data_IF_194660654722
#
_entry.id   IF_194660654722
#
_cell.length_a   1.000
_cell.length_b   1.000
_cell.length_c   1.000
_cell.angle_alpha   90.00
_cell.angle_beta   90.00
_cell.angle_gamma   90.00
#
_symmetry.space_group_name_H-M   'P 1'
#
loop_
_entity.id
_entity.type
_entity.pdbx_description
1 polymer ?
#
# COMPACT_ATOMS: atom_id res chain seq x y z
N UNK A 1 -69.03 -34.50 -34.83
CA UNK A 1 -68.66 -35.09 -33.83
C UNK A 1 -67.14 -34.80 -33.54
N UNK A 2 -67.43 -32.81 -32.56
CA UNK A 2 -67.41 -32.49 -31.90
C UNK A 2 -66.16 -32.55 -30.85
N UNK A 3 -65.55 -31.54 -30.11
CA UNK A 3 -65.58 -30.61 -29.11
C UNK A 3 -64.47 -29.59 -29.20
N UNK A 4 -64.61 -27.91 -29.08
CA UNK A 4 -63.75 -27.56 -28.68
C UNK A 4 -62.73 -27.52 -27.22
N UNK A 5 -61.33 -27.11 -27.03
CA UNK A 5 -61.57 -27.14 -25.83
C UNK A 5 -60.59 -25.53 -25.75
N UNK A 6 -60.99 -24.92 -24.87
CA UNK A 6 -60.38 -23.09 -24.96
C UNK A 6 -59.03 -23.46 -23.97
N UNK A 7 -58.41 -22.40 -24.58
CA UNK A 7 -57.10 -22.33 -24.10
C UNK A 7 -56.96 -20.87 -22.86
N UNK A 8 -56.40 -21.56 -21.81
CA UNK A 8 -56.45 -20.64 -20.88
C UNK A 8 -54.98 -20.13 -20.87
N UNK A 9 -54.81 -18.78 -21.33
CA UNK A 9 -53.80 -18.16 -20.61
C UNK A 9 -53.51 -17.42 -19.45
N UNK A 10 -52.77 -18.36 -18.35
CA UNK A 10 -52.10 -18.53 -17.53
C UNK A 10 -50.80 -16.85 -17.62
N UNK A 11 -51.27 -15.52 -17.22
CA UNK A 11 -50.49 -14.47 -17.09
C UNK A 11 -49.43 -15.05 -16.10
N UNK A 12 -47.90 -15.48 -16.46
CA UNK A 12 -47.06 -15.32 -15.01
C UNK A 12 -46.58 -13.93 -15.16
N UNK A 13 -47.05 -13.17 -14.06
CA UNK A 13 -46.68 -12.17 -13.49
C UNK A 13 -45.05 -12.11 -13.44
N UNK A 14 -44.43 -11.10 -14.25
CA UNK A 14 -42.73 -10.86 -14.10
C UNK A 14 -43.09 -10.14 -12.73
N UNK A 15 -42.48 -10.92 -11.66
CA UNK A 15 -42.05 -10.32 -10.39
C UNK A 15 -40.36 -9.88 -10.92
N UNK A 16 -40.62 -8.54 -10.37
CA UNK A 16 -39.58 -7.28 -11.19
C UNK A 16 -38.19 -8.11 -10.27
N UNK A 17 -37.06 -8.32 -11.43
CA UNK A 17 -36.10 -8.46 -10.93
C UNK A 17 -35.12 -6.62 -10.65
N UNK A 18 -35.25 -6.50 -9.40
CA UNK A 18 -34.71 -5.23 -8.73
C UNK A 18 -33.10 -5.55 -8.95
N UNK A 19 -32.37 -6.22 -9.34
CA UNK A 19 -30.93 -6.05 -9.75
C UNK A 19 -30.41 -5.43 -10.18
N UNK A 20 -29.29 -4.79 -9.19
CA UNK A 20 -28.01 -4.18 -9.39
C UNK A 20 -27.69 -4.26 -11.06
N UNK A 21 -27.99 -3.25 -11.85
CA UNK A 21 -27.07 -3.15 -13.44
C UNK A 21 -25.79 -2.32 -12.79
N UNK A 22 -24.59 -3.24 -13.40
CA UNK A 22 -22.62 -3.09 -12.96
C UNK A 22 -23.24 -1.86 -13.73
N UNK A 23 -22.15 -0.47 -13.39
CA UNK A 23 -22.10 0.43 -13.78
C UNK A 23 -21.55 0.31 -14.81
N UNK A 24 -20.97 -0.15 -15.68
CA UNK A 24 -20.68 -0.47 -17.32
C UNK A 24 -21.24 -1.88 -17.70
N UNK A 25 -22.43 -2.02 -17.88
CA UNK A 25 -22.85 -2.97 -18.25
C UNK A 25 -23.42 -2.98 -20.19
N UNK A 26 -23.11 -1.69 -20.67
CA UNK A 26 -23.55 -1.46 -21.84
C UNK A 26 -24.12 -2.54 -23.11
N UNK A 27 -22.83 -3.15 -23.24
CA UNK A 27 -22.68 -4.26 -23.93
C UNK A 27 -23.02 -5.70 -24.08
N UNK A 28 -23.65 -5.78 -22.06
CA UNK A 28 -23.63 -6.92 -22.37
C UNK A 28 -25.13 -7.19 -21.78
N UNK A 29 -25.48 -8.41 -22.83
CA UNK A 29 -27.08 -8.80 -22.96
C UNK A 29 -27.33 -10.32 -21.12
N UNK A 30 -26.26 -10.62 -20.78
CA UNK A 30 -25.80 -11.91 -20.14
C UNK A 30 -25.05 -11.06 -18.50
N UNK A 31 -25.81 -11.55 -17.33
CA UNK A 31 -24.69 -11.50 -15.74
C UNK A 31 -23.39 -12.50 -16.21
N UNK A 32 -22.11 -11.57 -15.82
CA UNK A 32 -21.41 -13.13 -15.52
C UNK A 32 -21.65 -13.82 -14.26
N UNK A 33 -20.93 -15.17 -14.67
CA UNK A 33 -21.21 -16.06 -13.61
C UNK A 33 -20.34 -15.25 -12.00
N UNK A 34 -20.81 -15.79 -11.37
CA UNK A 34 -20.53 -15.84 -9.86
C UNK A 34 -19.13 -15.19 -9.65
N UNK A 35 -18.52 -16.64 -9.77
CA UNK A 35 -17.21 -17.10 -9.65
C UNK A 35 -16.14 -16.58 -10.59
N UNK A 36 -16.59 -15.39 -11.73
CA UNK A 36 -15.75 -14.32 -12.29
C UNK A 36 -15.58 -13.35 -11.75
N UNK A 37 -16.61 -12.71 -11.08
CA UNK A 37 -16.71 -11.84 -10.24
C UNK A 37 -15.72 -11.78 -9.21
N UNK A 38 -15.77 -13.20 -8.35
CA UNK A 38 -15.36 -13.20 -7.06
C UNK A 38 -13.31 -13.49 -7.98
N UNK A 39 -13.20 -13.83 -8.78
CA UNK A 39 -12.03 -14.70 -9.26
C UNK A 39 -10.98 -13.14 -9.67
N UNK A 40 -12.05 -11.88 -10.32
CA UNK A 40 -11.20 -11.39 -10.63
C UNK A 40 -11.40 -9.77 -9.49
N UNK A 41 -12.14 -10.07 -8.33
CA UNK A 41 -11.70 -9.00 -7.45
C UNK A 41 -10.49 -8.84 -6.72
N UNK A 42 -10.09 -7.42 -6.61
CA UNK A 42 -8.46 -6.88 -5.66
C UNK A 42 -9.23 -6.46 -4.46
N UNK A 43 -10.46 -6.31 -3.94
CA UNK A 43 -11.28 -5.95 -3.02
C UNK A 43 -9.74 -6.27 -1.91
N UNK A 44 -10.38 -7.29 -1.70
CA UNK A 44 -9.02 -8.11 -0.86
C UNK A 44 -7.74 -7.73 -0.29
N UNK A 45 -7.42 -7.02 -1.26
CA UNK A 45 -5.98 -6.19 -1.03
C UNK A 45 -5.84 -4.97 -1.08
N UNK A 46 -6.62 -4.34 -2.12
CA UNK A 46 -6.39 -2.77 -2.56
C UNK A 46 -7.08 -1.92 -1.74
N UNK A 47 -8.08 -2.61 -1.02
CA UNK A 47 -8.88 -1.83 0.09
C UNK A 47 -7.69 -1.31 1.08
N UNK A 48 -5.93 -1.63 1.02
CA UNK A 48 -5.16 -0.58 1.97
C UNK A 48 -5.08 0.73 1.43
N UNK A 49 -5.53 0.62 0.09
CA UNK A 49 -5.16 2.11 -0.60
C UNK A 49 -6.50 3.08 -0.41
N UNK A 50 -7.71 2.65 0.70
CA UNK A 50 -8.72 3.46 0.97
C UNK A 50 -8.44 4.89 0.84
N UNK A 51 -7.14 5.64 1.61
CA UNK A 51 -6.88 6.43 1.92
C UNK A 51 -6.28 7.74 1.00
N UNK A 52 -5.40 6.59 0.05
CA UNK A 52 -4.73 7.21 -0.73
C UNK A 52 -6.14 7.61 -2.21
N UNK A 53 -6.90 6.78 -2.57
CA UNK A 53 -8.03 6.86 -3.34
C UNK A 53 -9.11 7.86 -2.76
N UNK A 54 -9.38 8.45 -1.57
CA UNK A 54 -10.21 9.10 -1.29
C UNK A 54 -9.03 10.73 -1.51
N UNK A 55 -7.86 10.74 -1.11
CA UNK A 55 -6.87 11.73 -1.15
C UNK A 55 -6.95 12.26 -3.27
N UNK A 56 -6.49 11.54 -3.57
CA UNK A 56 -6.56 11.15 -4.89
C UNK A 56 -8.09 11.80 -5.80
N UNK A 57 -9.34 11.77 -5.06
CA UNK A 57 -10.31 11.70 -5.23
C UNK A 57 -10.70 13.47 -5.16
N UNK A 58 -10.45 13.78 -3.97
CA UNK A 58 -10.39 14.99 -3.39
C UNK A 58 -9.49 16.05 -4.02
N UNK A 59 -8.28 15.82 -4.29
CA UNK A 59 -7.47 16.84 -5.16
C UNK A 59 -8.11 16.53 -6.85
N UNK A 60 -8.50 15.56 -7.32
CA UNK A 60 -9.30 15.39 -8.82
C UNK A 60 -10.90 16.39 -8.53
N UNK A 61 -11.40 16.33 -7.40
CA UNK A 61 -13.10 17.36 -7.70
C UNK A 61 -12.57 18.45 -7.16
N UNK A 62 -11.50 19.21 -6.38
CA UNK A 62 -10.89 20.27 -6.70
C UNK A 62 -10.30 21.33 -7.91
N UNK A 63 -9.63 20.01 -8.97
CA UNK A 63 -8.84 20.22 -10.34
C UNK A 63 -10.59 20.19 -11.31
N UNK A 64 -11.71 19.65 -11.07
CA UNK A 64 -12.82 19.41 -11.81
C UNK A 64 -13.24 20.84 -11.68
N UNK A 65 -13.58 21.81 -9.84
CA UNK A 65 -13.91 22.85 -9.77
C UNK A 65 -13.71 23.93 -10.47
N UNK A 66 -12.22 24.26 -10.26
CA UNK A 66 -10.92 25.03 -10.79
C UNK A 66 -10.89 25.22 -12.37
N UNK A 67 -11.41 24.16 -12.84
CA UNK A 67 -11.50 23.82 -14.21
C UNK A 67 -12.82 24.27 -14.87
N UNK A 68 -13.97 24.37 -13.82
CA UNK A 68 -15.47 24.93 -14.68
C UNK A 68 -15.76 23.48 -15.09
N UNK A 69 -15.70 22.53 -14.84
CA UNK A 69 -16.39 21.34 -15.49
C UNK A 69 -17.25 20.73 -14.69
N UNK A 70 -17.37 20.89 -13.12
CA UNK A 70 -18.33 20.89 -11.92
C UNK A 70 -18.10 22.26 -11.35
N UNK A 71 -19.95 22.14 -11.10
CA UNK A 71 -20.14 23.53 -10.40
C UNK A 71 -19.31 23.65 -8.60
N UNK A 72 -18.97 24.90 -8.00
CA UNK A 72 -19.21 25.16 -6.80
C UNK A 72 -20.20 24.04 -5.95
N UNK A 73 -21.29 24.00 -6.49
CA UNK A 73 -21.95 23.31 -5.34
C UNK A 73 -21.82 21.79 -5.51
N UNK A 74 -21.93 21.63 -6.83
CA UNK A 74 -22.00 19.99 -6.94
C UNK A 74 -20.50 19.50 -6.48
N UNK A 75 -19.45 20.43 -6.54
CA UNK A 75 -18.00 19.69 -6.01
C UNK A 75 -18.07 20.35 -4.37
N UNK A 76 -18.19 20.89 -3.59
CA UNK A 76 -18.89 21.44 -2.10
C UNK A 76 -19.32 19.71 -1.76
N UNK A 77 -20.55 19.27 -2.54
CA UNK A 77 -21.26 18.19 -2.24
C UNK A 77 -20.19 16.99 -2.47
N UNK A 78 -19.41 16.72 -3.32
CA UNK A 78 -18.75 15.72 -3.64
C UNK A 78 -17.57 15.76 -2.53
N UNK A 79 -16.95 16.77 -2.05
CA UNK A 79 -16.08 17.26 -1.21
C UNK A 79 -16.48 16.77 -0.08
N UNK A 80 -17.71 17.35 0.68
CA UNK A 80 -18.09 17.09 1.99
C UNK A 80 -18.39 15.20 2.05
N UNK A 81 -19.07 14.65 1.04
CA UNK A 81 -19.12 12.98 1.14
C UNK A 81 -17.63 12.27 1.36
N UNK A 82 -17.03 13.15 0.06
CA UNK A 82 -15.25 12.43 0.32
C UNK A 82 -14.64 12.32 1.85
N UNK A 83 -14.53 13.72 2.53
CA UNK A 83 -14.39 14.03 4.07
C UNK A 83 -14.93 13.12 5.11
N UNK A 84 -16.13 12.92 4.30
CA UNK A 84 -17.37 12.01 5.67
C UNK A 84 -16.89 10.09 5.40
N UNK A 85 -16.29 9.89 4.12
CA UNK A 85 -15.31 8.52 3.76
C UNK A 85 -13.98 8.07 4.78
N UNK A 86 -13.53 9.59 4.47
CA UNK A 86 -12.28 9.36 4.95
C UNK A 86 -12.27 9.32 6.45
N UNK A 87 -12.97 9.84 7.35
CA UNK A 87 -13.11 9.83 9.03
C UNK A 87 -13.74 8.81 9.21
N UNK A 88 -14.77 7.96 7.99
CA UNK A 88 -15.16 6.45 8.28
C UNK A 88 -13.81 5.55 8.30
N UNK A 89 -13.00 5.79 6.90
CA UNK A 89 -12.16 4.89 6.77
C UNK A 89 -10.61 4.64 8.09
N UNK A 90 -10.75 5.72 8.36
CA UNK A 90 -9.32 6.05 9.63
C UNK A 90 -10.06 5.55 10.86
N UNK A 91 -11.10 5.40 11.08
CA UNK A 91 -11.52 4.34 12.20
C UNK A 91 -11.99 3.00 11.79
N UNK A 92 -11.79 2.68 11.04
CA UNK A 92 -12.26 1.17 10.26
C UNK A 92 -13.42 0.86 10.12
N UNK A 93 -14.52 1.59 9.75
CA UNK A 93 -15.86 2.03 9.87
C UNK A 93 -16.62 1.46 8.58
N UNK A 94 -15.49 1.67 7.30
CA UNK A 94 -16.27 1.38 5.94
C UNK A 94 -15.92 -0.33 6.33
N UNK A 95 -17.07 -0.91 5.35
CA UNK A 95 -17.33 -2.44 4.95
C UNK A 95 -17.12 -2.40 2.91
N UNK A 96 -16.82 -2.94 2.55
CA UNK A 96 -16.39 -3.43 1.61
C UNK A 96 -17.15 -4.56 0.86
N UNK A 97 -17.21 -4.83 -0.48
CA UNK A 97 -18.20 -6.24 -1.34
C UNK A 97 -17.20 -6.38 -2.16
N UNK A 98 -17.10 -7.75 -2.60
CA UNK A 98 -16.53 -8.72 -3.61
C UNK A 98 -17.60 -7.79 -4.98
N UNK A 99 -18.57 -7.75 -4.43
CA UNK A 99 -19.60 -7.97 -5.94
C UNK A 99 -19.14 -6.37 -6.59
N UNK A 100 -18.21 -5.52 -5.60
CA UNK A 100 -18.00 -3.92 -6.56
C UNK A 100 -16.49 -4.00 -6.75
N UNK A 101 -15.77 -5.42 -7.02
CA UNK A 101 -14.49 -5.84 -7.49
C UNK A 101 -13.15 -4.98 -6.83
N UNK A 102 -13.10 -3.97 -6.52
CA UNK A 102 -12.01 -3.33 -6.56
C UNK A 102 -12.74 -1.71 -5.66
N UNK A 103 -11.35 -1.19 -4.93
CA UNK A 103 -11.93 -0.06 -3.75
C UNK A 103 -12.51 0.96 -4.45
N UNK A 104 -12.18 0.98 -5.33
CA UNK A 104 -12.24 2.11 -6.62
C UNK A 104 -13.84 2.62 -6.47
N UNK A 105 -14.24 1.19 -7.05
CA UNK A 105 -16.08 1.09 -7.10
C UNK A 105 -16.92 1.09 -5.93
N UNK A 106 -16.20 0.30 -5.10
CA UNK A 106 -16.37 0.60 -3.77
C UNK A 106 -17.02 1.83 -3.22
N UNK A 107 -15.52 2.69 -3.40
CA UNK A 107 -15.96 3.84 -3.03
C UNK A 107 -16.74 5.24 -3.80
N UNK A 108 -17.19 4.87 -4.92
CA UNK A 108 -17.84 5.60 -6.01
C UNK A 108 -19.23 5.51 -5.40
N UNK A 109 -19.58 3.73 -5.14
CA UNK A 109 -20.87 3.06 -4.53
C UNK A 109 -21.15 3.88 -3.32
N UNK A 110 -20.35 3.92 -2.14
CA UNK A 110 -20.20 4.48 -1.01
C UNK A 110 -20.95 6.27 -1.15
N UNK A 111 -19.86 6.50 -1.95
CA UNK A 111 -20.17 7.86 -2.10
C UNK A 111 -21.66 8.37 -2.69
N UNK A 112 -22.04 7.63 -3.96
CA UNK A 112 -23.21 7.65 -4.27
C UNK A 112 -24.06 7.46 -3.19
N UNK A 113 -24.25 6.56 -2.55
CA UNK A 113 -25.16 6.37 -1.28
C UNK A 113 -25.40 7.29 -0.43
N UNK A 114 -24.70 8.06 0.54
CA UNK A 114 -24.02 9.01 0.99
C UNK A 114 -24.31 10.54 0.50
N UNK A 115 -24.35 10.79 -0.73
CA UNK A 115 -24.93 11.96 -1.05
C UNK A 115 -25.34 12.35 -2.45
N UNK A 116 -25.79 10.94 -2.98
CA UNK A 116 -26.71 11.07 -3.62
C UNK A 116 -25.68 10.79 -5.54
N UNK A 117 -26.89 10.86 -6.49
CA UNK A 117 -26.34 10.72 -8.13
C UNK A 117 -25.00 11.84 -7.83
N UNK A 118 -25.24 12.98 -7.36
CA UNK A 118 -23.92 13.83 -7.65
C UNK A 118 -22.87 13.60 -7.84
N UNK A 119 -22.81 12.19 -6.70
CA UNK A 119 -21.69 11.25 -6.52
C UNK A 119 -20.77 10.32 -7.63
N UNK A 120 -21.56 10.38 -8.79
CA UNK A 120 -21.24 9.95 -10.02
C UNK A 120 -20.45 10.64 -10.73
N UNK A 121 -20.29 11.89 -10.53
CA UNK A 121 -20.11 12.99 -11.36
C UNK A 121 -18.16 13.20 -11.15
N UNK A 122 -17.66 12.60 -9.85
CA UNK A 122 -16.64 11.99 -9.38
C UNK A 122 -15.76 11.56 -10.46
N UNK A 123 -16.18 10.49 -11.37
CA UNK A 123 -15.62 9.78 -12.45
C UNK A 123 -15.04 11.02 -13.90
N UNK A 124 -15.83 12.01 -13.73
CA UNK A 124 -15.69 12.63 -14.85
C UNK A 124 -14.16 13.30 -15.39
N UNK A 125 -13.71 12.68 -16.88
CA UNK A 125 -12.66 12.83 -17.00
C UNK A 125 -11.35 12.05 -16.45
N UNK A 126 -11.39 10.96 -15.74
CA UNK A 126 -10.70 10.06 -14.77
C UNK A 126 -11.09 8.58 -15.63
N UNK A 127 -10.30 7.81 -15.44
CA UNK A 127 -10.01 6.48 -15.44
C UNK A 127 -10.04 5.38 -14.32
N UNK A 128 -9.75 4.39 -14.34
CA UNK A 128 -9.65 3.43 -13.09
C UNK A 128 -8.00 3.34 -13.17
N UNK A 129 -7.34 3.32 -14.16
CA UNK A 129 -5.99 3.06 -14.94
C UNK A 129 -5.45 3.99 -14.25
N UNK A 130 -5.42 5.11 -14.45
CA UNK A 130 -4.77 6.83 -13.70
C UNK A 130 -5.01 6.96 -12.32
N UNK A 131 -6.19 6.43 -12.04
CA UNK A 131 -6.48 6.20 -10.22
C UNK A 131 -5.60 5.65 -9.76
N UNK A 132 -5.67 4.03 -9.94
CA UNK A 132 -5.01 3.33 -9.19
C UNK A 132 -3.30 3.21 -9.06
N UNK A 133 -3.06 3.90 -10.14
CA UNK A 133 -1.77 3.96 -10.66
C UNK A 133 -1.31 5.26 -9.46
N UNK A 134 -1.90 6.41 -9.59
CA UNK A 134 -1.96 7.77 -8.56
C UNK A 134 -2.02 6.84 -7.33
N UNK A 135 -2.99 6.21 -6.67
CA UNK A 135 -2.76 5.33 -5.42
C UNK A 135 -1.61 4.98 -5.29
N UNK A 136 -1.06 4.30 -6.12
CA UNK A 136 0.15 3.37 -5.45
C UNK A 136 1.55 4.44 -5.02
N UNK A 137 1.09 5.24 -6.19
CA UNK A 137 2.12 6.63 -5.97
C UNK A 137 2.37 7.21 -4.64
N UNK A 138 1.39 7.64 -4.41
CA UNK A 138 0.57 8.26 -3.24
C UNK A 138 1.22 7.27 -1.68
N UNK A 139 0.63 5.97 -1.80
CA UNK A 139 0.59 4.74 -0.83
C UNK A 139 2.05 4.94 -0.98
N UNK A 140 3.15 4.19 -2.29
CA UNK A 140 4.49 3.87 -1.60
C UNK A 140 5.40 5.36 -1.10
N UNK A 141 5.18 6.19 -1.84
CA UNK A 141 5.57 7.96 -1.13
C UNK A 141 5.39 7.66 0.49
N UNK A 142 4.38 7.75 0.40
CA UNK A 142 4.24 7.47 2.20
C UNK A 142 5.35 7.13 2.97
N UNK A 143 4.70 5.50 2.67
CA UNK A 143 5.93 4.38 3.72
C UNK A 143 6.88 4.60 2.71
N UNK A 144 7.68 4.52 2.22
CA UNK A 144 9.10 4.66 1.92
C UNK A 144 9.72 5.98 2.64
N UNK A 145 8.94 7.26 2.91
CA UNK A 145 9.32 8.06 3.85
C UNK A 145 9.20 7.57 5.53
N UNK A 146 8.15 6.72 6.11
CA UNK A 146 7.80 6.15 7.00
C UNK A 146 9.11 5.21 7.22
N UNK A 147 9.63 4.26 6.32
CA UNK A 147 10.91 3.18 6.37
C UNK A 147 11.97 4.42 6.43
N UNK A 148 12.39 5.22 5.97
CA UNK A 148 13.68 6.12 6.02
C UNK A 148 13.68 6.28 7.76
N UNK A 149 12.69 7.05 8.25
CA UNK A 149 12.58 7.56 9.23
C UNK A 149 13.19 6.52 10.55
N UNK A 150 12.59 4.77 10.24
CA UNK A 150 12.85 4.09 10.99
C UNK A 150 13.93 3.36 10.88
N UNK A 151 14.56 3.91 9.73
CA UNK A 151 16.51 3.33 9.51
C UNK A 151 17.03 4.42 10.23
N UNK A 152 16.58 5.81 10.33
CA UNK A 152 17.47 6.65 10.62
C UNK A 152 17.05 6.62 12.52
N UNK A 153 16.26 6.07 13.07
CA UNK A 153 15.72 6.07 14.18
C UNK A 153 16.72 4.56 14.68
N UNK A 154 16.82 3.62 13.72
CA UNK A 154 17.50 2.42 14.26
C UNK A 154 19.12 3.10 14.16
N UNK A 155 19.79 3.24 13.34
CA UNK A 155 21.01 4.24 13.13
C UNK A 155 21.33 4.88 14.46
N UNK A 156 20.64 5.63 14.90
CA UNK A 156 20.71 6.25 16.22
C UNK A 156 20.69 5.74 17.39
N UNK A 157 19.88 4.53 17.72
CA UNK A 157 20.00 3.36 18.89
C UNK A 157 21.80 2.88 18.69
N UNK A 158 21.63 2.38 17.05
CA UNK A 158 23.16 1.86 17.14
C UNK A 158 24.08 2.64 17.42
N UNK A 159 24.49 4.10 16.89
CA UNK A 159 25.18 5.18 17.46
C UNK A 159 25.10 5.52 19.05
N UNK A 160 23.85 5.51 19.45
CA UNK A 160 23.84 5.80 20.98
C UNK A 160 24.71 4.22 21.99
N UNK A 161 24.80 3.10 21.26
CA UNK A 161 25.20 1.97 21.69
C UNK A 161 26.56 1.66 21.57
N UNK A 162 27.06 2.14 20.42
CA UNK A 162 28.49 2.25 20.14
C UNK A 162 29.34 3.42 20.67
N UNK A 163 28.53 4.16 20.75
CA UNK A 163 29.20 5.49 21.67
C UNK A 163 29.50 5.06 23.27
N UNK A 164 28.42 3.96 24.23
CA UNK A 164 28.78 3.48 25.69
C UNK A 164 29.78 2.26 25.33
N UNK A 165 30.53 1.76 24.26
CA UNK A 165 31.04 0.64 24.05
C UNK A 165 32.68 1.20 23.21
N UNK A 166 33.08 2.32 22.94
CA UNK A 166 34.14 2.41 22.41
C UNK A 166 35.22 1.44 22.87
N UNK A 167 35.53 1.42 24.27
CA UNK A 167 36.58 0.54 24.67
C UNK A 167 36.04 -0.40 25.27
N UNK A 168 34.72 -1.40 24.84
CA UNK A 168 34.54 -2.96 25.20
C UNK A 168 35.57 -3.50 23.62
N UNK A 169 36.33 -4.24 24.54
CA UNK A 169 36.99 -5.47 23.72
C UNK A 169 36.07 -6.17 22.93
N UNK A 170 35.76 -6.73 21.99
CA UNK A 170 35.19 -7.84 21.39
C UNK A 170 35.61 -8.28 20.05
N UNK A 171 35.14 -9.75 19.97
CA UNK A 171 36.08 -10.69 19.45
C UNK A 171 35.29 -10.45 17.81
N UNK A 172 36.33 -10.25 17.09
CA UNK A 172 35.75 -9.93 15.41
C UNK A 172 35.98 -11.55 15.10
N UNK A 173 34.89 -12.26 13.87
CA UNK A 173 35.03 -13.29 13.61
C UNK A 173 35.22 -13.42 11.85
N UNK A 174 35.75 -14.50 11.42
CA UNK A 174 35.86 -14.69 10.29
C UNK A 174 35.83 -16.58 10.47
N UNK A 175 34.53 -16.75 9.29
CA UNK A 175 34.12 -18.55 9.59
C UNK A 175 33.83 -19.12 10.53
N UNK A 176 32.99 -18.12 11.46
CA UNK A 176 32.81 -18.62 13.21
C UNK A 176 34.00 -18.77 13.87
N UNK A 177 35.08 -18.59 13.58
CA UNK A 177 36.34 -18.62 14.52
C UNK A 177 36.67 -17.27 14.62
N UNK A 178 37.29 -17.01 15.87
CA UNK A 178 37.93 -16.00 16.05
C UNK A 178 39.02 -15.30 15.77
N UNK A 179 38.66 -14.28 14.96
CA UNK A 179 40.04 -13.56 14.06
C UNK A 179 40.65 -12.62 15.11
N UNK A 180 40.11 -11.25 14.57
CA UNK A 180 41.18 -9.98 15.10
C UNK A 180 40.40 -9.36 16.40
N UNK A 181 40.60 -8.53 17.67
CA UNK A 181 40.24 -8.25 18.18
C UNK A 181 39.54 -6.44 17.91
N UNK A 182 38.54 -6.48 17.89
CA UNK A 182 37.64 -5.07 17.50
C UNK A 182 36.77 -4.53 18.97
N UNK A 183 36.59 -3.34 18.75
CA UNK A 183 35.76 -2.97 19.98
C UNK A 183 34.50 -3.19 19.43
N UNK A 184 33.77 -2.85 20.27
CA UNK A 184 32.03 -3.39 20.30
C UNK A 184 31.42 -2.55 19.15
N UNK A 185 31.55 -0.90 19.92
CA UNK A 185 31.53 -0.09 18.76
C UNK A 185 32.12 -0.20 17.69
N UNK A 186 32.93 -0.64 16.62
CA UNK A 186 33.75 -0.82 15.88
C UNK A 186 32.50 -1.70 15.03
N UNK A 187 32.32 -2.70 15.27
CA UNK A 187 31.23 -3.77 15.30
C UNK A 187 29.69 -3.00 14.47
N UNK A 188 29.12 -2.69 15.96
CA UNK A 188 28.14 -1.83 15.43
C UNK A 188 28.17 -0.70 14.51
N UNK A 189 29.45 -0.24 13.96
CA UNK A 189 29.20 0.87 13.23
C UNK A 189 29.38 0.36 11.90
N UNK A 190 29.84 -0.91 11.57
CA UNK A 190 29.32 -1.94 10.64
C UNK A 190 27.71 -1.49 10.37
N UNK A 191 27.00 -2.00 10.97
CA UNK A 191 25.18 -2.04 10.59
C UNK A 191 24.95 -0.32 10.63
N UNK A 192 25.43 0.31 11.27
CA UNK A 192 25.39 2.01 10.81
C UNK A 192 25.74 2.31 9.37
N UNK A 193 27.03 1.89 9.12
CA UNK A 193 27.19 2.08 7.54
C UNK A 193 26.20 1.37 6.73
N UNK A 194 26.00 -0.12 6.76
CA UNK A 194 24.76 -0.65 5.73
C UNK A 194 23.53 0.03 5.67
N UNK A 195 22.98 0.64 7.25
CA UNK A 195 21.31 0.98 7.13
C UNK A 195 21.62 2.29 6.56
N UNK A 196 22.45 3.30 6.38
CA UNK A 196 22.71 3.94 6.08
C UNK A 196 22.54 4.04 4.27
N UNK A 197 23.25 3.46 3.77
CA UNK A 197 23.11 2.95 2.46
C UNK A 197 21.88 2.41 2.61
N UNK A 198 20.94 1.74 3.03
CA UNK A 198 19.42 1.30 2.85
C UNK A 198 18.75 2.78 3.00
N UNK A 199 19.15 3.52 3.75
CA UNK A 199 18.02 4.95 3.90
C UNK A 199 18.33 5.59 2.47
N UNK A 200 19.65 5.84 2.18
CA UNK A 200 19.74 6.44 1.18
C UNK A 200 19.23 5.85 -0.31
N UNK A 201 19.18 4.46 -0.61
CA UNK A 201 18.29 4.15 -1.10
C UNK A 201 16.63 4.21 -1.83
N UNK A 202 15.95 4.27 -0.96
CA UNK A 202 14.90 4.40 -0.35
C UNK A 202 14.25 6.29 -0.56
N UNK A 203 15.33 7.15 -0.25
CA UNK A 203 15.49 7.96 0.03
C UNK A 203 15.47 8.92 -1.75
N UNK A 204 16.64 8.14 -2.54
CA UNK A 204 16.78 8.29 -3.43
C UNK A 204 15.67 7.73 -4.63
N UNK A 205 15.17 6.81 -4.55
CA UNK A 205 13.53 5.68 -5.00
C UNK A 205 12.70 7.08 -4.71
N UNK A 206 12.53 7.67 -4.15
CA UNK A 206 11.22 8.84 -4.24
C UNK A 206 11.45 10.16 -5.41
N UNK A 207 12.49 10.17 -5.81
CA UNK A 207 12.50 10.95 -7.23
C UNK A 207 11.81 10.11 -8.69
N UNK A 208 11.10 8.80 -8.29
CA UNK A 208 10.82 8.04 -9.27
C UNK A 208 9.47 7.78 -8.97
N UNK A 209 9.02 7.85 -7.72
CA UNK A 209 7.55 7.43 -6.76
C UNK A 209 7.13 8.96 -6.91
N UNK A 210 7.51 10.11 -7.02
CA UNK A 210 7.11 11.50 -6.03
C UNK A 210 6.30 12.16 -8.30
N UNK A 211 6.02 11.57 -8.87
CA UNK A 211 5.77 11.98 -10.07
C UNK A 211 3.64 11.56 -10.30
N UNK A 212 3.05 12.21 -10.46
CA UNK A 212 1.51 11.92 -11.02
C UNK A 212 1.07 11.06 -11.95
N UNK A 213 0.12 10.24 -12.09
CA UNK A 213 0.02 9.59 -13.12
C UNK A 213 -1.60 10.69 -13.35
N UNK A 214 -2.08 10.98 -12.62
CA UNK A 214 -3.66 11.25 -12.50
C UNK A 214 -3.76 12.11 -13.61
N UNK A 215 -4.76 12.12 -14.25
CA UNK A 215 -5.36 13.11 -15.45
C UNK A 215 -4.89 12.35 -17.16
N UNK A 216 -3.66 11.54 -17.29
CA UNK A 216 -3.52 9.99 -17.78
C UNK A 216 -4.71 9.40 -18.54
N UNK A 217 -6.14 9.37 -17.53
CA UNK A 217 -7.11 8.49 -18.13
C UNK A 217 -6.81 6.89 -18.39
N UNK A 218 -7.32 6.48 -19.70
CA UNK A 218 -7.04 5.04 -19.57
C UNK A 218 -5.25 4.99 -19.89
N UNK A 219 -5.10 5.16 -20.84
CA UNK A 219 -4.00 5.60 -21.61
C UNK A 219 -3.57 6.92 -22.36
N UNK A 220 -4.34 7.93 -22.98
CA UNK A 220 -4.08 8.76 -23.96
C UNK A 220 -4.88 10.13 -23.44
N UNK A 221 -4.92 10.40 -21.99
CA UNK A 221 -5.50 11.52 -21.78
C UNK A 221 -7.03 11.91 -21.65
N UNK A 222 -7.34 12.74 -21.47
CA UNK A 222 -9.28 12.75 -21.99
C UNK A 222 -9.31 14.40 -22.49
N UNK A 223 -10.40 14.68 -23.26
CA UNK A 223 -11.13 15.26 -24.30
C UNK A 223 -11.27 16.23 -23.35
N UNK A 224 -11.78 16.31 -21.62
CA UNK A 224 -12.11 17.32 -20.52
C UNK A 224 -10.97 18.28 -20.66
N UNK A 225 -10.63 19.64 -20.48
CA UNK A 225 -9.85 20.50 -20.25
C UNK A 225 -9.01 21.03 -18.81
N UNK A 226 -8.72 19.19 -18.16
CA UNK A 226 -8.46 19.36 -16.77
C UNK A 226 -7.01 19.86 -16.22
N UNK A 227 -6.45 19.59 -15.37
CA UNK A 227 -5.10 20.66 -14.80
C UNK A 227 -4.45 19.74 -14.04
N UNK A 228 -3.44 18.79 -15.14
CA UNK A 228 -2.95 17.72 -14.09
C UNK A 228 -1.87 18.30 -13.29
N UNK A 229 -1.40 19.43 -13.60
CA UNK A 229 -0.30 20.19 -12.68
C UNK A 229 -0.95 20.46 -10.85
N UNK A 230 -2.24 21.07 -11.49
CA UNK A 230 -3.26 21.30 -10.17
C UNK A 230 -3.04 20.29 -9.25
N UNK A 231 -3.58 19.39 -10.13
CA UNK A 231 -3.63 17.69 -9.51
C UNK A 231 -2.43 17.26 -8.87
N UNK A 232 -1.61 17.28 -9.31
CA UNK A 232 -0.36 16.77 -8.74
C UNK A 232 0.29 17.77 -7.33
N UNK A 233 0.12 19.09 -7.33
CA UNK A 233 0.26 20.16 -6.60
C UNK A 233 -0.67 19.84 -5.23
N UNK A 234 -1.73 19.79 -5.93
CA UNK A 234 -2.44 19.41 -4.69
C UNK A 234 -2.26 17.95 -3.81
N UNK A 235 -1.96 17.09 -4.32
CA UNK A 235 -1.36 15.76 -4.26
C UNK A 235 0.46 16.26 -3.64
N UNK A 236 0.62 17.42 -3.48
CA UNK A 236 2.34 16.94 -2.94
C UNK A 236 3.16 16.59 -4.08
N UNK A 237 2.60 16.10 -5.44
CA UNK A 237 3.71 15.50 -6.38
C UNK A 237 4.90 16.62 -6.43
N UNK A 238 5.97 16.26 -7.09
CA UNK A 238 6.92 17.22 -7.80
C UNK A 238 6.78 17.75 -9.33
N UNK A 239 5.89 16.26 -9.98
CA UNK A 239 5.81 16.75 -10.93
C UNK A 239 4.84 15.80 -11.68
N UNK A 240 4.52 15.78 -13.12
CA UNK A 240 3.62 14.96 -13.67
C UNK A 240 4.50 13.76 -15.10
N UNK A 241 3.68 12.73 -15.32
CA UNK A 241 4.64 11.85 -15.86
C UNK A 241 4.28 12.61 -17.28
N UNK A 242 5.20 12.51 -18.20
CA UNK A 242 5.41 13.08 -19.14
C UNK A 242 4.93 12.50 -20.90
N UNK A 243 4.31 11.24 -20.49
CA UNK A 243 4.27 10.34 -21.66
C UNK A 243 2.53 9.40 -20.51
N UNK A 244 1.34 9.75 -21.16
CA UNK A 244 0.03 9.09 -20.29
C UNK A 244 0.33 7.86 -20.46
N UNK A 245 0.46 6.92 -21.94
CA UNK A 245 0.67 5.48 -22.03
C UNK A 245 1.64 5.15 -20.44
N UNK A 246 2.70 5.52 -20.18
CA UNK A 246 3.99 5.66 -19.44
C UNK A 246 3.34 5.33 -17.71
N UNK A 247 2.80 6.38 -17.54
CA UNK A 247 1.66 6.99 -16.61
C UNK A 247 1.10 5.92 -16.15
N UNK A 248 0.40 4.92 -16.72
CA UNK A 248 -0.97 4.23 -16.50
C UNK A 248 -0.29 2.83 -16.24
N UNK A 249 0.96 2.60 -17.06
CA UNK A 249 1.84 0.68 -16.94
C UNK A 249 2.66 1.03 -16.26
N UNK A 250 3.14 1.79 -15.30
CA UNK A 250 4.83 2.20 -14.92
C UNK A 250 4.80 1.30 -13.22
N UNK A 251 5.47 0.00 -13.62
CA UNK A 251 5.23 -0.55 -12.17
C UNK A 251 6.99 -0.35 -11.67
N UNK A 252 8.12 0.28 -12.57
CA UNK A 252 8.96 0.01 -11.90
C UNK A 252 9.44 0.65 -10.74
N UNK A 253 9.16 1.56 -10.32
CA UNK A 253 8.77 1.89 -8.56
C UNK A 253 8.67 1.27 -7.73
N UNK A 254 7.68 0.37 -8.24
CA UNK A 254 7.53 -1.02 -7.21
C UNK A 254 8.70 -2.05 -7.12
N UNK A 255 8.97 -2.48 -8.06
CA UNK A 255 10.29 -3.35 -8.42
C UNK A 255 11.03 -3.03 -7.57
N UNK A 256 11.57 -1.54 -7.92
CA UNK A 256 12.56 -0.77 -6.88
C UNK A 256 12.52 -1.01 -5.42
N UNK A 257 10.65 -0.53 -4.90
CA UNK A 257 10.85 -0.69 -3.51
C UNK A 257 10.78 -2.00 -3.06
N UNK A 258 10.46 -3.17 -3.53
CA UNK A 258 10.51 -4.42 -3.26
C UNK A 258 12.28 -4.98 -3.44
N UNK A 259 13.28 -4.45 -4.21
CA UNK A 259 14.50 -4.41 -4.08
C UNK A 259 15.34 -3.99 -3.17
N UNK A 260 14.38 -2.83 -2.57
CA UNK A 260 15.47 -2.05 -1.68
C UNK A 260 15.44 -2.42 -0.41
N UNK A 261 13.73 -3.13 -0.40
CA UNK A 261 13.28 -3.71 1.24
C UNK A 261 13.77 -5.57 1.07
N UNK A 262 14.55 -5.73 -0.36
CA UNK A 262 14.89 -7.10 0.13
C UNK A 262 16.58 -6.96 0.44
N UNK A 263 17.38 -5.75 -0.15
CA UNK A 263 18.55 -5.50 0.80
C UNK A 263 18.43 -4.84 2.24
N UNK A 264 17.57 -4.35 2.55
CA UNK A 264 17.60 -4.09 4.20
C UNK A 264 17.03 -5.00 4.93
N UNK A 265 15.96 -5.90 4.58
CA UNK A 265 16.23 -7.29 4.95
C UNK A 265 17.68 -7.81 4.94
N UNK A 266 18.02 -8.52 4.31
CA UNK A 266 19.37 -8.87 3.95
C UNK A 266 20.11 -8.50 5.07
N UNK A 267 20.17 -7.21 4.96
CA UNK A 267 21.29 -6.47 6.33
C UNK A 267 20.40 -6.62 7.88
N UNK A 268 18.91 -6.54 8.45
CA UNK A 268 18.43 -7.18 9.02
C UNK A 268 18.60 -8.03 9.62
N UNK A 269 18.50 -9.65 8.58
CA UNK A 269 18.66 -11.03 9.22
C UNK A 269 20.21 -11.05 9.60
N UNK A 270 21.29 -10.18 9.07
CA UNK A 270 22.24 -10.56 9.36
C UNK A 270 22.10 -10.10 11.12
N UNK A 271 22.12 -9.17 11.14
CA UNK A 271 21.95 -8.54 12.22
C UNK A 271 21.47 -8.87 13.41
N UNK A 272 20.18 -9.56 12.85
CA UNK A 272 19.54 -10.88 14.37
C UNK A 272 20.29 -12.25 14.13
N UNK A 273 20.59 -12.30 12.89
CA UNK A 273 21.10 -13.30 13.62
C UNK A 273 22.68 -13.58 14.44
N UNK A 274 23.55 -12.51 14.38
CA UNK A 274 24.82 -12.24 15.49
C UNK A 274 23.97 -11.75 16.92
N UNK A 275 22.69 -11.41 16.96
CA UNK A 275 22.18 -10.88 18.29
C UNK A 275 21.91 -12.40 18.78
N UNK A 276 21.22 -13.15 17.84
CA UNK A 276 20.72 -14.62 18.45
C UNK A 276 22.11 -15.85 18.59
N UNK A 277 22.95 -15.66 18.50
CA UNK A 277 24.41 -16.07 18.41
C UNK A 277 24.59 -15.68 20.07
N UNK A 278 24.79 -14.18 20.04
CA UNK A 278 25.69 -13.06 21.13
C UNK A 278 24.67 -13.87 22.12
N UNK A 279 23.35 -13.76 22.47
CA UNK A 279 22.33 -14.03 23.29
C UNK A 279 22.29 -15.49 23.73
N UNK A 280 22.87 -16.53 23.05
CA UNK A 280 23.04 -17.87 23.03
C UNK A 280 24.02 -17.87 24.55
N UNK A 281 23.79 -19.43 25.45
CA UNK A 281 24.80 -20.07 26.10
C UNK A 281 26.11 -20.20 25.97
N UNK A 282 26.62 -20.29 24.51
CA UNK A 282 27.42 -20.71 24.18
C UNK A 282 28.21 -19.50 23.93
N UNK A 283 27.77 -18.20 23.31
CA UNK A 283 28.37 -17.33 23.59
C UNK A 283 28.21 -16.21 24.29
N UNK A 284 27.24 -15.41 25.24
CA UNK A 284 27.00 -14.60 26.26
C UNK A 284 27.96 -13.90 26.36
N UNK A 285 27.59 -12.65 25.06
CA UNK A 285 28.37 -11.74 24.87
C UNK A 285 27.01 -10.50 25.01
N UNK A 286 25.79 -10.47 24.89
CA UNK A 286 24.56 -9.85 25.08
C UNK A 286 23.69 -10.37 25.72
N UNK A 287 22.95 -10.11 26.67
CA UNK A 287 21.38 -10.44 27.46
C UNK A 287 20.52 -9.96 26.72
N UNK A 288 19.00 -10.54 26.07
CA UNK A 288 18.11 -9.63 25.64
C UNK A 288 17.31 -9.04 26.78
N UNK A 289 16.69 -8.06 26.48
CA UNK A 289 15.40 -7.86 27.50
C UNK A 289 14.37 -8.62 28.01
N UNK A 290 13.49 -8.72 28.96
CA UNK A 290 12.54 -9.80 29.43
C UNK A 290 11.26 -9.16 28.67
N UNK A 291 11.35 -7.77 28.22
CA UNK A 291 10.37 -6.98 27.36
C UNK A 291 10.23 -7.63 25.81
N UNK A 292 11.33 -8.03 25.31
CA UNK A 292 11.80 -8.72 23.80
C UNK A 292 12.03 -10.11 24.10
N UNK A 293 11.71 -10.92 24.57
CA UNK A 293 12.24 -12.67 24.88
C UNK A 293 11.00 -13.07 25.12
N UNK A 294 10.72 -14.15 24.87
CA UNK A 294 9.77 -15.17 25.37
C UNK A 294 10.55 -16.53 26.31
N UNK A 295 9.56 -16.60 27.25
CA UNK A 295 10.15 -18.10 28.29
C UNK A 295 9.79 -19.43 27.39
N UNK A 296 9.97 -20.02 27.98
CA UNK A 296 9.55 -21.68 28.08
C UNK A 296 8.51 -21.96 28.93
N UNK A 297 7.14 -22.71 28.81
CA UNK A 297 6.08 -23.20 29.35
C UNK A 297 6.61 -24.76 30.35
N UNK A 298 7.62 -25.41 29.55
CA UNK A 298 8.35 -26.22 30.33
C UNK A 298 9.54 -26.19 30.79
N UNK A 299 10.54 -25.13 30.40
CA UNK A 299 12.13 -24.70 31.23
C UNK A 299 12.06 -23.24 31.31
N UNK A 300 11.40 -23.20 32.42
CA UNK A 300 11.55 -21.93 33.77
C UNK A 300 12.66 -21.17 32.96
N UNK A 301 14.01 -21.69 33.28
CA UNK A 301 15.30 -21.24 33.34
C UNK A 301 15.42 -20.11 31.28
N UNK A 302 14.60 -20.87 30.20
CA UNK A 302 15.15 -20.51 29.14
C UNK A 302 14.17 -18.95 28.70
N UNK A 303 15.39 -18.16 27.89
CA UNK A 303 15.08 -17.15 27.42
C UNK A 303 15.07 -17.24 25.57
N UNK A 304 14.31 -16.99 24.66
CA UNK A 304 14.23 -17.02 23.45
C UNK A 304 14.41 -15.80 22.96
N UNK A 305 15.28 -15.32 22.06
CA UNK A 305 15.52 -13.69 21.29
C UNK A 305 14.66 -14.06 19.73
N UNK A 306 12.53 -14.15 19.96
CA UNK A 306 12.02 -14.50 19.43
C UNK A 306 11.94 -13.39 18.35
N UNK A 307 11.70 -11.97 18.78
CA UNK A 307 12.05 -10.99 17.81
C UNK A 307 13.16 -10.84 16.81
N UNK A 308 14.41 -11.18 17.10
CA UNK A 308 15.46 -11.29 16.43
C UNK A 308 15.24 -12.40 15.44
N UNK A 309 14.82 -13.88 16.01
CA UNK A 309 14.37 -14.79 15.34
C UNK A 309 13.14 -14.83 13.87
N UNK A 310 11.93 -14.03 14.20
CA UNK A 310 10.88 -13.42 13.56
C UNK A 310 11.30 -12.64 12.62
N UNK A 311 12.42 -11.26 12.58
CA UNK A 311 12.85 -10.31 11.57
C UNK A 311 13.34 -11.44 10.70
N UNK A 312 14.55 -12.28 11.10
CA UNK A 312 15.20 -13.30 10.21
C UNK A 312 14.64 -13.50 9.08
N UNK A 313 13.39 -14.58 10.33
CA UNK A 313 12.42 -15.39 8.90
C UNK A 313 12.04 -15.00 8.16
N UNK A 314 11.53 -13.32 8.40
CA UNK A 314 10.63 -12.50 7.10
C UNK A 314 11.21 -12.28 6.38
N UNK A 315 12.29 -12.03 6.59
CA UNK A 315 13.75 -12.11 5.00
C UNK A 315 13.36 -12.89 3.98
N UNK A 316 12.96 -13.97 3.74
CA UNK A 316 12.39 -14.98 2.84
C UNK A 316 11.14 -15.08 2.09
N UNK A 317 10.03 -14.20 3.33
CA UNK A 317 8.88 -13.49 2.32
C UNK A 317 8.93 -12.55 1.40
N UNK A 318 10.02 -11.35 1.97
CA UNK A 318 10.29 -10.35 1.32
C UNK A 318 10.90 -10.56 -0.04
N UNK A 319 11.90 -11.64 0.19
CA UNK A 319 12.27 -12.15 -1.18
C UNK A 319 11.32 -12.48 -2.26
N UNK A 320 10.62 -13.85 -1.47
CA UNK A 320 9.35 -14.02 -2.46
C UNK A 320 8.47 -12.84 -3.12
N UNK A 321 8.70 -11.90 -2.29
CA UNK A 321 7.67 -10.88 -2.98
C UNK A 321 8.61 -10.25 -4.10
N UNK A 322 9.53 -10.29 -4.29
CA UNK A 322 10.43 -9.73 -4.96
C UNK A 322 10.23 -10.27 -6.64
N UNK A 323 10.77 -11.55 -6.19
CA UNK A 323 10.35 -12.73 -7.50
C UNK A 323 9.04 -13.30 -8.06
#
# INVERSE_FOLDING_TARGET
MGTSNTSEQHGKSKEGDNGMTKLWGGRFTKRPEQWIDEFGASISFDQHLVEEDIEGSLAHVTMLEKCSILSGDEASQIKKGLQTLLEKAKKKELTFSAQYEDIHLNLEKLLIDEIGPVGGKLHTGRSRNDQVATDMHLYLKKHVQQIVGLIENLEDVLLTKADQHVETIFPGYTHLQRAQPVSFAHHLMAYVSMFKRDAERYAESLKRIDLSPLGAGALAGTTFPIDRHYSAELLGFNGIYQNSMDAVSDRDFILEFLSNSSILMMHLSRFCEELILWSSQEFQFIEMDDTYATGSSIMPQKKNPDMAELIRGKTGRVYGHLF
#
